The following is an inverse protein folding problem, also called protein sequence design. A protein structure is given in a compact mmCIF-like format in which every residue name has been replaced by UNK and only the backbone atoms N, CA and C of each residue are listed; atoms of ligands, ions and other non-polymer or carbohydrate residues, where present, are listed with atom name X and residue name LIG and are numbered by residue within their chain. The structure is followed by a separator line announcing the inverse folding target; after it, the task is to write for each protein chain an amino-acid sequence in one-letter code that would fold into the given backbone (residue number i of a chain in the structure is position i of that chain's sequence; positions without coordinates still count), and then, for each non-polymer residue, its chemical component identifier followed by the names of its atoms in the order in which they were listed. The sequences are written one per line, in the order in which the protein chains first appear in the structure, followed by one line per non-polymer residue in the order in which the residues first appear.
data_IF_839149129682
#
_entry.id   IF_839149129682
#
_cell.length_a   1.000
_cell.length_b   1.000
_cell.length_c   1.000
_cell.angle_alpha   90.00
_cell.angle_beta   90.00
_cell.angle_gamma   90.00
#
_symmetry.space_group_name_H-M   'P 1'
#
loop_
_entity.id
_entity.type
_entity.pdbx_description
1 polymer ?
#
# COMPACT_ATOMS: atom_id res chain seq x y z
N UNK A 1 -20.60 -11.56 0.20
CA UNK A 1 -20.91 -11.05 -0.67
C UNK A 1 -19.30 -10.43 -0.60
N UNK A 2 -18.63 -10.88 -1.85
CA UNK A 2 -17.55 -10.75 -1.90
C UNK A 2 -17.40 -9.29 -2.66
N UNK A 3 -16.80 -8.17 -2.03
CA UNK A 3 -16.94 -6.87 -2.47
C UNK A 3 -15.60 -6.51 -3.47
N UNK A 4 -14.47 -7.71 -3.29
CA UNK A 4 -14.07 -7.81 -4.77
C UNK A 4 -14.33 -7.32 -5.72
N UNK A 5 -15.65 -8.06 -5.83
CA UNK A 5 -16.24 -7.49 -7.53
C UNK A 5 -16.62 -6.34 -7.93
N UNK A 6 -16.56 -5.77 -6.99
CA UNK A 6 -17.00 -4.15 -7.27
C UNK A 6 -15.67 -3.20 -7.81
N UNK A 7 -14.64 -3.58 -7.63
CA UNK A 7 -13.79 -3.09 -7.63
C UNK A 7 -13.59 -1.39 -7.18
N UNK A 8 -14.03 -1.39 -5.98
CA UNK A 8 -14.60 -0.01 -5.38
C UNK A 8 -13.49 0.10 -4.05
N UNK A 9 -12.88 1.47 -3.99
CA UNK A 9 -12.51 1.60 -2.81
C UNK A 9 -12.93 2.04 -1.35
N UNK A 10 -13.35 1.17 -0.68
CA UNK A 10 -14.31 1.90 0.62
C UNK A 10 -13.18 2.62 1.55
N UNK A 11 -13.99 3.85 2.66
CA UNK A 11 -13.17 4.33 3.16
C UNK A 11 -12.02 3.23 4.40
N UNK A 12 -12.94 2.55 4.72
CA UNK A 12 -12.38 1.58 5.46
C UNK A 12 -11.36 0.88 5.27
N UNK A 13 -10.81 0.61 4.26
CA UNK A 13 -9.23 0.36 3.37
C UNK A 13 -8.82 1.58 3.76
N UNK A 14 -8.86 2.50 3.89
CA UNK A 14 -8.10 3.94 3.83
C UNK A 14 -7.21 3.90 5.72
N UNK A 15 -6.00 3.90 5.84
CA UNK A 15 -5.68 3.92 6.84
C UNK A 15 -5.28 5.56 7.47
N UNK A 16 -6.65 5.50 8.44
CA UNK A 16 -5.91 7.00 9.13
C UNK A 16 -5.62 7.41 10.27
N UNK A 17 -5.67 5.81 11.25
CA UNK A 17 -5.10 5.94 12.98
C UNK A 17 -3.77 6.33 12.70
N UNK A 18 -3.09 7.42 13.59
CA UNK A 18 -2.08 7.85 14.20
C UNK A 18 -1.28 6.88 14.88
N UNK A 19 -1.58 6.08 15.47
CA UNK A 19 -1.11 4.77 16.23
C UNK A 19 -0.52 3.85 15.41
N UNK A 20 -1.66 3.37 14.58
CA UNK A 20 -1.28 2.63 13.70
C UNK A 20 0.05 2.94 12.38
N UNK A 21 0.08 4.09 11.97
CA UNK A 21 0.89 4.86 11.12
C UNK A 21 2.50 5.11 11.89
N UNK A 22 1.98 5.66 13.33
CA UNK A 22 3.52 5.89 14.02
C UNK A 22 4.26 4.16 13.54
N UNK A 23 3.53 3.25 13.94
CA UNK A 23 3.83 1.96 14.71
C UNK A 23 4.74 1.22 13.00
N UNK A 24 3.97 1.68 12.28
CA UNK A 24 4.51 1.34 10.79
C UNK A 24 6.25 1.69 10.45
N UNK A 25 6.14 2.95 11.17
CA UNK A 25 7.51 4.02 10.86
C UNK A 25 8.48 3.65 12.18
N UNK A 26 8.48 2.97 13.33
CA UNK A 26 9.19 2.97 14.36
C UNK A 26 9.86 1.60 13.80
N UNK A 27 11.39 2.15 14.14
CA UNK A 27 12.25 1.32 13.68
C UNK A 27 12.33 0.14 15.05
N UNK A 28 12.13 0.19 15.92
CA UNK A 28 12.21 -0.83 17.23
C UNK A 28 10.84 -1.81 16.43
N UNK A 29 10.21 -1.58 15.80
CA UNK A 29 8.75 -2.56 15.51
C UNK A 29 8.72 -3.54 14.85
N UNK A 30 7.95 -4.28 14.39
CA UNK A 30 7.96 -5.12 13.76
C UNK A 30 7.36 -5.66 12.11
N UNK A 31 7.99 -3.69 11.48
CA UNK A 31 7.52 -3.82 10.17
C UNK A 31 7.90 -4.23 9.30
N UNK A 32 7.77 -4.31 7.81
CA UNK A 32 8.73 -5.22 7.34
C UNK A 32 8.81 -4.21 6.08
N UNK A 33 9.93 -3.77 5.67
CA UNK A 33 9.80 -2.83 4.41
C UNK A 33 10.66 -3.34 2.98
N UNK A 34 10.09 -3.60 2.41
CA UNK A 34 10.82 -3.60 0.81
C UNK A 34 10.78 -2.70 -0.22
N UNK A 35 11.77 -2.66 -1.78
CA UNK A 35 11.11 -1.73 -2.58
C UNK A 35 10.63 -2.70 -3.93
N UNK A 36 9.53 -1.69 -4.48
CA UNK A 36 9.49 -2.09 -5.62
C UNK A 36 9.49 -0.44 -6.49
N UNK A 37 10.44 -0.42 -7.08
CA UNK A 37 10.65 1.18 -7.45
C UNK A 37 9.29 1.11 -8.54
N UNK A 38 9.01 2.58 -8.72
CA UNK A 38 9.18 3.83 -8.29
C UNK A 38 8.40 3.93 -6.59
N UNK A 39 7.94 2.47 -5.88
CA UNK A 39 7.36 2.60 -4.70
C UNK A 39 8.24 1.62 -4.17
N UNK A 40 8.06 2.23 -2.37
CA UNK A 40 8.73 1.67 -1.36
C UNK A 40 7.10 1.11 -0.56
N UNK A 41 7.52 -0.17 -0.28
CA UNK A 41 6.31 -0.35 1.06
C UNK A 41 6.52 -0.67 1.86
N UNK A 42 6.12 -0.55 3.11
CA UNK A 42 6.24 -0.69 5.02
C UNK A 42 5.08 -1.23 5.29
N UNK A 43 5.17 -2.71 5.32
CA UNK A 43 3.62 -3.32 6.12
C UNK A 43 4.29 -4.19 7.43
N UNK A 44 2.91 -4.04 8.27
CA UNK A 44 3.31 -4.80 9.51
C UNK A 44 1.47 -5.42 10.15
N UNK A 45 1.26 -6.56 10.84
CA UNK A 45 0.37 -6.91 10.88
C UNK A 45 -0.59 -6.18 12.24
N UNK A 46 -1.52 -5.92 11.81
CA UNK A 46 -2.35 -4.64 12.54
C UNK A 46 -2.62 -5.31 13.78
N UNK A 47 -2.24 -5.15 15.03
CA UNK A 47 -2.50 -5.34 16.77
C UNK A 47 -3.37 -5.55 17.02
N UNK A 48 -5.02 -3.77 16.85
CA UNK A 48 -6.32 -4.24 16.82
C UNK A 48 -7.46 -4.31 16.45
N UNK A 49 -6.91 -4.63 14.41
CA UNK A 49 -8.38 -5.12 13.71
C UNK A 49 -8.31 -6.31 13.55
N UNK A 50 -9.43 -7.04 13.58
CA UNK A 50 -9.56 -8.46 13.64
C UNK A 50 -9.21 -8.67 11.89
N UNK A 51 -9.43 -8.04 11.07
CA UNK A 51 -9.39 -8.63 9.34
C UNK A 51 -9.52 -7.01 8.85
N UNK A 52 -8.58 -7.61 7.79
CA UNK A 52 -8.78 -6.36 6.10
C UNK A 52 -7.94 -5.67 6.62
N UNK A 53 -7.30 -5.53 5.16
CA UNK A 53 -5.86 -4.15 4.88
C UNK A 53 -6.50 -2.99 4.95
N UNK A 54 -5.72 -1.59 5.42
CA UNK A 54 -5.68 -0.85 5.65
C UNK A 54 -4.38 -0.11 5.00
N UNK A 55 -4.97 0.85 3.59
CA UNK A 55 -3.09 1.61 3.27
C UNK A 55 -3.20 3.29 3.28
N UNK A 56 -1.91 3.34 2.83
CA UNK A 56 -1.94 4.94 2.79
C UNK A 56 -0.67 5.17 1.65
N UNK A 57 -0.37 6.47 1.00
CA UNK A 57 0.26 6.30 0.24
C UNK A 57 0.68 7.81 0.69
N UNK A 58 2.08 7.85 0.48
CA UNK A 58 3.07 8.76 1.10
C UNK A 58 3.68 9.68 -0.33
N UNK A 59 3.42 10.80 -0.62
CA UNK A 59 4.45 11.45 -1.86
C UNK A 59 4.92 12.74 -1.36
N UNK A 60 6.50 12.36 -1.09
CA UNK A 60 7.37 13.23 -0.19
C UNK A 60 7.09 15.00 -1.07
N UNK A 61 6.92 16.06 -0.50
CA UNK A 61 7.29 17.55 -1.10
C UNK A 61 8.71 17.23 -1.68
N UNK A 62 9.77 16.65 -1.14
CA UNK A 62 11.09 17.15 -1.87
C UNK A 62 11.14 16.06 -3.00
N UNK A 63 10.23 14.77 -3.05
CA UNK A 63 10.15 14.39 -4.32
C UNK A 63 9.74 14.59 -5.28
N UNK A 64 8.73 15.39 -5.27
CA UNK A 64 7.25 16.08 -5.84
C UNK A 64 7.42 17.49 -5.93
N UNK A 65 7.63 18.65 -5.77
CA UNK A 65 7.43 19.94 -5.17
C UNK A 65 6.09 20.48 -5.38
N UNK A 66 5.62 20.18 -6.48
CA UNK A 66 4.07 20.35 -6.97
C UNK A 66 2.78 19.80 -6.64
N UNK A 67 2.22 20.45 -6.30
CA UNK A 67 0.89 19.49 -5.53
C UNK A 67 0.12 18.68 -6.11
N UNK A 68 0.18 19.47 -7.47
CA UNK A 68 -0.74 19.04 -8.83
C UNK A 68 -0.11 17.47 -9.30
N UNK A 69 1.20 17.43 -8.97
CA UNK A 69 1.97 16.06 -9.57
C UNK A 69 1.82 15.16 -8.11
N UNK A 70 1.65 15.75 -6.77
CA UNK A 70 1.72 14.90 -5.71
C UNK A 70 0.17 14.00 -6.47
N UNK A 71 -1.15 14.97 -6.15
CA UNK A 71 -2.21 14.54 -6.57
C UNK A 71 -2.27 13.19 -7.65
N UNK A 72 -1.95 13.59 -8.46
CA UNK A 72 -1.17 12.70 -9.92
C UNK A 72 -1.05 11.46 -9.74
N UNK A 73 0.36 11.18 -8.84
CA UNK A 73 0.98 10.16 -8.11
C UNK A 73 -0.41 9.43 -7.42
N UNK A 74 -0.69 10.25 -6.44
CA UNK A 74 -1.51 9.32 -5.52
C UNK A 74 -2.65 8.74 -5.99
N UNK A 75 -3.14 9.34 -7.28
CA UNK A 75 -4.39 9.23 -7.98
C UNK A 75 -3.71 7.60 -8.61
N UNK A 76 -2.79 7.76 -9.44
CA UNK A 76 -2.22 6.40 -10.01
C UNK A 76 -1.47 5.56 -9.09
N UNK A 77 -0.92 5.66 -7.99
CA UNK A 77 -0.93 4.45 -6.98
C UNK A 77 -2.05 4.08 -6.32
N UNK A 78 -3.49 4.71 -6.26
CA UNK A 78 -4.32 4.16 -5.64
C UNK A 78 -5.16 3.40 -6.78
N UNK A 79 -5.12 3.42 -8.07
CA UNK A 79 -5.67 3.07 -9.22
C UNK A 79 -5.14 1.95 -9.13
N UNK A 80 -4.04 1.51 -8.96
CA UNK A 80 -2.60 0.62 -9.18
C UNK A 80 -3.01 -0.81 -8.15
N UNK A 81 -3.32 0.18 -6.99
CA UNK A 81 -3.58 -1.28 -6.21
C UNK A 81 -5.33 -1.23 -6.11
N UNK A 82 -6.62 -0.73 -6.34
CA UNK A 82 -7.56 -0.65 -6.73
C UNK A 82 -7.65 -2.30 -7.57
N UNK A 83 -6.74 -2.17 -8.58
CA UNK A 83 -6.91 -2.88 -9.96
C UNK A 83 -6.19 -4.45 -10.15
N UNK A 84 -5.11 -3.95 -8.68
CA UNK A 84 -4.12 -5.48 -8.72
C UNK A 84 -4.56 -6.22 -7.31
N UNK A 85 -5.70 -5.86 -6.84
CA UNK A 85 -5.22 -6.25 -5.19
C UNK A 85 -5.72 -7.73 -5.14
N UNK A 86 -6.81 -8.37 -6.04
CA UNK A 86 -6.85 -9.49 -6.06
C UNK A 86 -5.90 -10.66 -6.25
N UNK A 87 -4.82 -10.01 -6.52
CA UNK A 87 -3.25 -10.75 -6.12
C UNK A 87 -2.93 -11.28 -4.97
N UNK A 88 -3.57 -10.53 -4.08
CA UNK A 88 -3.40 -11.16 -2.67
C UNK A 88 -4.07 -12.20 -1.61
N UNK A 89 -5.36 -12.34 -2.68
CA UNK A 89 -6.08 -13.52 -2.40
C UNK A 89 -6.56 -13.57 -1.05
N UNK A 90 -6.17 -14.70 -0.20
CA UNK A 90 -6.71 -14.55 1.11
C UNK A 90 -6.10 -13.37 2.51
N UNK A 91 -4.75 -13.18 1.46
CA UNK A 91 -4.36 -12.37 2.52
C UNK A 91 -4.78 -11.17 2.58
N UNK A 92 -5.90 -10.57 1.49
CA UNK A 92 -6.01 -9.62 1.64
C UNK A 92 -7.47 -9.60 2.92
N UNK A 93 -7.96 -10.52 3.69
CA UNK A 93 -8.70 -10.68 5.01
C UNK A 93 -7.89 -10.46 6.12
N UNK A 94 -6.27 -10.60 5.89
CA UNK A 94 -5.33 -10.30 6.82
C UNK A 94 -5.51 -8.78 7.39
N UNK A 95 -5.16 -8.78 8.68
CA UNK A 95 -5.46 -7.71 9.49
C UNK A 95 -4.01 -6.91 8.89
N UNK A 96 -3.58 -6.01 8.34
CA UNK A 96 -2.04 -5.74 7.44
C UNK A 96 -2.21 -4.10 7.60
N UNK A 97 -1.95 -3.38 8.11
CA UNK A 97 -1.60 -1.96 7.84
C UNK A 97 -0.46 -1.95 6.71
N UNK A 98 -0.35 -1.13 5.60
CA UNK A 98 0.72 -0.58 5.01
C UNK A 98 0.72 0.85 4.00
N UNK A 99 2.24 1.32 4.07
CA UNK A 99 2.12 2.32 3.51
C UNK A 99 2.79 2.47 2.52
N UNK A 100 2.22 2.76 1.37
CA UNK A 100 2.83 3.13 -0.02
C UNK A 100 4.19 4.11 -0.02
N UNK A 101 5.06 3.83 -0.24
CA UNK A 101 6.16 5.35 -0.41
C UNK A 101 6.53 5.84 -1.53
N UNK A 102 5.98 6.86 -2.46
CA UNK A 102 7.13 7.15 -3.99
C UNK A 102 8.30 7.74 -3.59
N UNK A 103 9.44 6.76 -4.10
CA UNK A 103 10.48 7.40 -4.24
C UNK A 103 11.03 8.07 -5.34
N UNK A 104 10.49 8.01 -6.59
CA UNK A 104 10.67 9.14 -7.71
C UNK A 104 10.04 10.31 -7.81
N UNK A 105 11.32 11.26 -8.54
CA UNK A 105 11.45 12.72 -8.54
C UNK A 105 10.62 12.93 -10.03
N UNK A 106 10.17 12.16 -10.36
CA UNK A 106 9.02 13.06 -11.63
C UNK A 106 7.75 11.67 -11.25
N UNK A 107 6.68 12.58 -11.91
CA UNK A 107 5.81 11.70 -11.93
C UNK A 107 5.57 10.42 -13.31
N UNK A 108 5.82 9.05 -12.81
CA UNK A 108 6.02 8.27 -13.11
C UNK A 108 5.09 7.74 -13.90
N UNK A 109 5.14 7.17 -15.47
CA UNK A 109 3.63 6.51 -16.09
C UNK A 109 3.21 5.88 -15.40
N UNK A 110 1.26 5.58 -15.14
CA UNK A 110 0.76 4.85 -14.80
C UNK A 110 0.98 2.99 -14.79
N UNK A 111 1.47 2.81 -16.52
CA UNK A 111 1.96 1.32 -16.56
C UNK A 111 2.84 0.93 -15.94
N UNK A 112 4.01 1.68 -15.47
CA UNK A 112 5.23 1.62 -14.94
C UNK A 112 4.65 1.40 -13.01
N UNK A 113 3.65 2.35 -12.36
CA UNK A 113 3.41 2.30 -11.44
C UNK A 113 2.59 0.66 -11.11
N UNK A 114 1.83 0.40 -12.13
CA UNK A 114 1.03 -0.82 -11.65
C UNK A 114 2.12 -2.16 -11.95
N UNK A 115 2.91 -2.08 -12.56
CA UNK A 115 3.92 -3.51 -12.46
C UNK A 115 4.75 -2.66 -11.46
N UNK A 116 5.13 -1.96 -10.91
CA UNK A 116 5.68 -2.12 -9.33
C UNK A 116 4.77 -2.14 -8.27
N UNK A 117 2.93 -2.05 -8.23
CA UNK A 117 2.28 -2.73 -7.44
C UNK A 117 1.72 -4.10 -7.55
N UNK A 118 2.05 -4.56 -8.67
CA UNK A 118 2.00 -5.71 -8.54
C UNK A 118 3.02 -6.66 -8.10
N UNK A 119 4.31 -6.28 -8.15
CA UNK A 119 5.44 -7.00 -7.71
C UNK A 119 5.62 -6.56 -6.01
N UNK A 120 4.84 -5.64 -5.86
CA UNK A 120 4.99 -5.15 -3.99
C UNK A 120 3.44 -5.93 -3.44
N UNK A 121 2.33 -6.20 -4.38
CA UNK A 121 1.21 -7.38 -3.53
C UNK A 121 1.92 -8.50 -3.94
N UNK A 122 2.53 -8.79 -4.66
CA UNK A 122 2.84 -10.76 -4.73
C UNK A 122 4.11 -11.05 -3.61
N UNK A 123 4.66 -9.62 -3.14
CA UNK A 123 5.80 -9.79 -2.27
C UNK A 123 4.99 -9.77 -1.28
N UNK A 124 3.96 -9.53 -0.76
CA UNK A 124 3.43 -9.05 0.73
C UNK A 124 2.25 -10.75 0.66
N UNK A 125 1.50 -10.82 -0.30
CA UNK A 125 1.09 -12.03 -0.57
C UNK A 125 1.97 -13.67 -0.28
N UNK A 126 3.17 -13.53 -0.36
CA UNK A 126 4.44 -14.68 -0.14
C UNK A 126 4.73 -14.18 1.02
N UNK A 127 5.00 -13.43 1.24
CA UNK A 127 5.32 -13.35 2.94
C UNK A 127 4.67 -13.69 3.96
N UNK A 128 3.38 -13.18 3.96
CA UNK A 128 2.12 -14.14 4.53
C UNK A 128 1.62 -15.15 4.61
N UNK A 129 1.55 -15.52 2.96
CA UNK A 129 1.44 -17.38 2.87
C UNK A 129 2.40 -18.04 3.63
N UNK A 130 3.76 -17.87 3.23
CA UNK A 130 4.63 -18.57 4.27
C UNK A 130 4.45 -18.39 5.67
N UNK A 131 3.88 -17.72 6.26
CA UNK A 131 3.48 -17.61 7.70
C UNK A 131 2.97 -18.62 8.18
N UNK A 132 2.14 -19.17 7.47
CA UNK A 132 0.85 -20.56 7.75
C UNK A 132 1.32 -21.53 8.45
#
# INVERSE_FOLDING_TARGET
MPMVASGRLYKREKLCSVTAIDALFDRSGSSVSSTSYPLRFVWRKSGVRKSGIQFMISVPKKRLRHAVDRVAVRRRVREAYRLNRLILGEVAEMPIDIAFIYLADRVIPSVQIHAAMRKALDKLRDANSEAK
#
